data_IF_585951606840
#
_entry.id   IF_585951606840
#
_cell.length_a   1.000
_cell.length_b   1.000
_cell.length_c   1.000
_cell.angle_alpha   90.00
_cell.angle_beta   90.00
_cell.angle_gamma   90.00
#
_symmetry.space_group_name_H-M   'P 1'
#
loop_
_entity.id
_entity.type
_entity.pdbx_description
1 polymer ?
#
# COMPACT_ATOMS: atom_id res chain seq x y z
N UNK A 1 22.02 24.81 3.88
CA UNK A 1 20.57 25.38 4.12
C UNK A 1 18.99 24.80 3.74
N UNK A 2 19.00 24.46 2.80
CA UNK A 2 17.40 23.48 2.69
C UNK A 2 17.04 22.35 3.08
N UNK A 3 18.19 21.60 3.40
CA UNK A 3 18.23 20.44 4.11
C UNK A 3 17.70 20.45 6.02
N UNK A 4 18.30 21.90 6.21
CA UNK A 4 18.29 21.94 7.69
C UNK A 4 16.36 22.62 7.84
N UNK A 5 16.08 23.46 6.80
CA UNK A 5 14.80 23.94 6.80
C UNK A 5 13.73 22.04 6.82
N UNK A 6 13.93 21.37 6.04
CA UNK A 6 13.03 20.33 6.19
C UNK A 6 13.39 19.48 7.40
N UNK A 7 14.50 19.44 8.14
CA UNK A 7 14.73 18.23 9.16
C UNK A 7 14.26 19.08 10.51
N UNK A 8 14.09 20.33 10.57
CA UNK A 8 13.57 21.34 11.41
C UNK A 8 12.34 21.12 11.23
N UNK A 9 11.32 20.96 10.00
CA UNK A 9 10.21 20.97 10.20
C UNK A 9 9.65 19.81 10.10
N UNK A 10 10.17 18.53 9.63
CA UNK A 10 10.07 17.18 10.69
C UNK A 10 10.10 17.18 12.34
N UNK A 11 11.06 17.58 12.48
CA UNK A 11 11.32 17.35 14.35
C UNK A 11 9.90 18.30 14.98
N UNK A 12 9.58 19.44 14.19
CA UNK A 12 8.46 20.50 14.68
C UNK A 12 6.89 19.90 14.61
N UNK A 13 6.87 18.77 13.56
CA UNK A 13 5.97 18.01 13.33
C UNK A 13 6.01 16.72 14.79
N UNK A 14 7.14 16.16 14.33
CA UNK A 14 7.19 15.17 15.66
C UNK A 14 6.53 15.60 17.00
N UNK A 15 7.18 16.53 17.26
CA UNK A 15 7.05 17.22 18.87
C UNK A 15 5.27 17.34 18.76
N UNK A 16 4.18 17.77 17.63
CA UNK A 16 3.30 18.21 17.60
C UNK A 16 1.99 16.77 17.27
N UNK A 17 2.86 15.63 17.26
CA UNK A 17 2.41 14.42 16.34
C UNK A 17 0.87 14.07 17.53
N UNK A 18 0.66 14.74 18.72
CA UNK A 18 -0.80 14.64 19.42
C UNK A 18 -1.77 14.99 19.16
N UNK A 19 -1.37 16.53 18.67
CA UNK A 19 -2.04 17.23 17.69
C UNK A 19 -2.39 17.51 16.22
N UNK A 20 -1.97 16.16 15.74
CA UNK A 20 -2.22 15.55 14.20
C UNK A 20 -3.01 14.59 14.37
N UNK A 21 -3.59 14.25 15.60
CA UNK A 21 -4.32 12.94 15.14
C UNK A 21 -5.68 12.93 14.99
N UNK A 22 -6.58 14.51 15.15
CA UNK A 22 -7.50 14.34 14.46
C UNK A 22 -7.73 13.89 13.23
N UNK A 23 -9.16 12.36 12.79
CA UNK A 23 -9.24 11.70 12.17
C UNK A 23 -9.84 13.02 10.66
N UNK A 24 -9.79 14.13 10.94
CA UNK A 24 -10.33 15.42 10.03
C UNK A 24 -9.30 16.54 9.70
N UNK A 25 -9.74 17.34 8.37
CA UNK A 25 -9.10 18.00 8.16
C UNK A 25 -9.17 19.22 8.61
N UNK A 26 -7.82 20.17 9.23
CA UNK A 26 -7.68 21.31 9.97
C UNK A 26 -8.00 22.13 9.02
N UNK A 27 -7.42 23.59 9.91
CA UNK A 27 -7.41 24.62 9.15
C UNK A 27 -5.56 24.87 8.45
N UNK A 28 -4.99 24.46 9.42
CA UNK A 28 -3.77 24.27 9.56
C UNK A 28 -3.01 23.31 8.50
N UNK A 29 -3.89 22.39 7.96
CA UNK A 29 -3.96 21.11 7.20
C UNK A 29 -4.06 21.97 5.52
N UNK A 30 -5.40 22.98 5.77
CA UNK A 30 -5.18 23.39 4.48
C UNK A 30 -4.57 24.52 4.27
N UNK A 31 -4.19 25.20 4.96
CA UNK A 31 -2.54 26.02 4.95
C UNK A 31 -1.75 25.49 4.72
N UNK A 32 -0.91 24.77 4.93
CA UNK A 32 0.12 23.58 5.04
C UNK A 32 -0.46 23.52 2.98
N UNK A 33 -1.34 23.24 2.91
CA UNK A 33 -1.72 22.21 1.41
C UNK A 33 -1.26 23.79 0.30
N UNK A 34 -2.07 24.64 0.56
CA UNK A 34 -1.86 25.82 -0.50
C UNK A 34 -0.43 26.32 -0.14
N UNK A 35 0.43 26.22 0.80
CA UNK A 35 1.42 26.89 1.34
C UNK A 35 2.65 25.71 0.18
N UNK A 36 2.48 24.60 0.26
CA UNK A 36 3.01 23.55 -0.48
C UNK A 36 2.95 23.83 -2.22
N UNK A 37 1.38 23.40 -2.68
CA UNK A 37 1.41 24.56 -4.19
C UNK A 37 1.86 25.76 -4.56
N UNK A 38 1.89 26.75 -4.09
CA UNK A 38 2.92 27.80 -3.98
C UNK A 38 4.33 27.52 -4.24
N UNK A 39 4.61 26.59 -2.99
CA UNK A 39 6.25 26.69 -2.90
C UNK A 39 6.66 25.75 -4.08
N UNK A 40 6.03 24.75 -4.67
CA UNK A 40 5.71 23.97 -6.44
C UNK A 40 5.67 25.05 -7.08
N UNK A 41 4.76 25.71 -7.48
CA UNK A 41 4.63 26.50 -8.29
C UNK A 41 6.13 27.71 -8.88
N UNK A 42 6.55 27.84 -7.43
CA UNK A 42 7.98 28.92 -7.63
C UNK A 42 9.64 27.73 -8.29
N UNK A 43 9.24 26.70 -8.29
CA UNK A 43 10.11 25.72 -8.52
C UNK A 43 10.57 24.85 -6.96
N UNK A 44 10.34 25.66 -5.84
CA UNK A 44 10.33 24.89 -4.40
C UNK A 44 9.82 23.22 -4.90
N UNK A 45 10.28 21.87 -4.21
CA UNK A 45 9.70 21.04 -4.05
C UNK A 45 9.77 20.25 -5.01
N UNK A 46 9.33 18.51 -5.45
CA UNK A 46 8.97 17.79 -6.29
C UNK A 46 7.39 17.26 -6.15
N UNK A 47 7.18 17.48 -7.51
CA UNK A 47 5.58 16.86 -7.52
C UNK A 47 5.66 15.09 -6.89
N UNK A 48 5.07 14.64 -6.30
CA UNK A 48 4.53 13.11 -5.57
C UNK A 48 4.57 12.41 -6.82
N UNK A 49 5.30 11.28 -6.96
CA UNK A 49 5.44 10.39 -8.23
C UNK A 49 3.95 9.43 -7.60
N UNK A 50 2.94 9.59 -8.90
CA UNK A 50 1.51 8.78 -8.46
C UNK A 50 1.51 7.28 -8.74
N UNK A 51 2.70 7.08 -9.41
CA UNK A 51 2.51 5.59 -9.57
C UNK A 51 3.63 4.55 -8.66
N UNK A 52 4.18 5.30 -7.87
CA UNK A 52 5.25 5.21 -6.62
C UNK A 52 4.26 4.23 -5.44
N UNK A 53 5.07 2.95 -4.96
CA UNK A 53 3.86 2.19 -4.65
C UNK A 53 4.01 2.19 -3.09
N UNK A 54 4.81 3.54 -2.57
CA UNK A 54 4.54 4.52 -1.21
C UNK A 54 2.88 5.27 -1.40
N UNK A 55 2.79 5.25 -2.75
CA UNK A 55 0.97 6.47 -2.86
C UNK A 55 0.39 5.45 -3.45
N UNK A 56 0.13 4.48 -3.36
CA UNK A 56 -0.85 3.02 -4.14
C UNK A 56 -0.62 2.32 -3.08
N UNK A 57 -1.60 2.28 -2.53
CA UNK A 57 -1.80 1.09 -1.25
C UNK A 57 -2.98 -0.17 -1.58
N UNK A 58 -2.96 -1.42 -1.21
CA UNK A 58 -3.90 -2.40 -1.28
C UNK A 58 -4.81 -2.19 -0.47
N UNK A 59 -5.56 -2.42 -0.85
CA UNK A 59 -7.32 -2.72 0.03
C UNK A 59 -6.91 -4.76 0.27
N UNK A 60 -7.36 -4.73 1.15
CA UNK A 60 -7.83 -6.40 1.42
C UNK A 60 -8.74 -6.12 1.54
N UNK A 61 -9.54 -7.63 1.60
CA UNK A 61 -10.32 -8.13 1.92
C UNK A 61 -11.59 -7.58 2.97
N UNK A 62 -10.66 -7.77 3.94
CA UNK A 62 -11.57 -7.11 5.50
C UNK A 62 -11.70 -5.64 5.60
N UNK A 63 -10.58 -4.91 4.53
CA UNK A 63 -11.39 -3.63 4.39
C UNK A 63 -12.85 -3.29 3.23
N UNK A 64 -12.65 -4.68 2.45
CA UNK A 64 -13.91 -4.35 1.31
C UNK A 64 -15.10 -4.55 2.40
N UNK A 65 -14.90 -5.70 2.91
CA UNK A 65 -16.18 -6.46 3.72
C UNK A 65 -16.13 -5.25 5.08
N UNK A 66 -15.40 -4.53 5.42
CA UNK A 66 -16.37 -3.60 6.65
C UNK A 66 -16.70 -2.19 5.58
N UNK A 67 -16.49 -1.82 4.33
CA UNK A 67 -17.21 -1.00 3.88
C UNK A 67 -18.76 -1.68 3.64
N UNK A 68 -18.66 -2.72 2.96
CA UNK A 68 -20.23 -3.45 2.96
C UNK A 68 -21.08 -3.56 4.41
N UNK A 69 -20.27 -3.78 4.96
CA UNK A 69 -20.64 -4.04 6.40
C UNK A 69 -21.83 -2.59 6.91
N UNK A 70 -20.90 -1.75 6.50
CA UNK A 70 -20.80 -0.26 6.54
C UNK A 70 -22.24 0.02 6.24
N UNK A 71 -22.39 -0.05 4.53
CA UNK A 71 -23.28 0.24 4.19
C UNK A 71 -24.83 -0.45 4.23
N UNK A 72 -24.50 -1.73 5.24
CA UNK A 72 -25.27 -2.79 5.97
C UNK A 72 -26.16 -2.05 6.98
N UNK A 73 -25.10 -1.67 7.61
CA UNK A 73 -25.05 -1.21 9.11
C UNK A 73 -26.01 0.55 9.26
N UNK A 74 -25.52 1.61 7.62
CA UNK A 74 -26.25 2.57 7.25
C UNK A 74 -27.49 2.51 7.09
N UNK A 75 -28.07 1.03 5.89
CA UNK A 75 -29.61 0.77 5.82
C UNK A 75 -30.28 0.37 6.95
N UNK A 76 -30.05 -0.75 7.62
CA UNK A 76 -30.57 -1.12 8.76
C UNK A 76 -30.59 0.50 9.79
N UNK A 77 -30.17 1.28 9.99
CA UNK A 77 -30.11 2.43 11.08
C UNK A 77 -30.97 3.67 10.55
N UNK A 78 -31.40 3.59 9.06
CA UNK A 78 -32.65 4.45 8.38
C UNK A 78 -34.02 3.56 8.93
N UNK A 79 -33.45 2.56 8.57
CA UNK A 79 -35.16 1.53 8.90
C UNK A 79 -35.56 1.06 10.50
N UNK A 80 -34.47 1.00 11.28
CA UNK A 80 -34.88 1.41 12.39
C UNK A 80 -35.59 2.80 13.19
N UNK A 81 -34.98 3.60 12.14
CA UNK A 81 -35.46 5.39 12.56
C UNK A 81 -37.16 5.70 12.06
N UNK A 82 -36.66 5.36 10.92
CA UNK A 82 -38.43 5.07 9.88
C UNK A 82 -39.64 4.34 10.94
N UNK A 83 -38.94 3.58 11.14
CA UNK A 83 -39.98 2.26 12.43
C UNK A 83 -40.42 2.79 13.98
N UNK A 84 -39.00 3.35 14.19
CA UNK A 84 -39.13 4.31 15.31
C UNK A 84 -40.32 5.28 15.40
N UNK A 85 -40.55 6.12 14.61
CA UNK A 85 -41.26 7.27 14.08
C UNK A 85 -42.92 6.59 13.83
N UNK A 86 -43.33 5.15 13.33
CA UNK A 86 -44.59 4.93 13.41
C UNK A 86 -44.87 4.11 14.62
N UNK A 87 -44.07 3.40 15.29
CA UNK A 87 -44.74 2.27 15.99
C UNK A 87 -44.96 3.45 17.52
N UNK A 88 -45.47 2.40 18.33
CA UNK A 88 -45.91 2.98 20.14
C UNK A 88 -44.85 2.53 20.69
N UNK A 89 -44.49 3.75 21.47
CA UNK A 89 -43.22 3.86 21.80
C UNK A 89 -43.42 3.04 23.24
N UNK A 90 -44.48 2.71 23.77
CA UNK A 90 -44.47 1.80 24.90
C UNK A 90 -44.95 0.20 24.29
N UNK A 91 -44.74 -0.11 23.53
CA UNK A 91 -44.80 -1.57 22.95
C UNK A 91 -43.54 -1.70 22.22
N UNK A 92 -42.77 -1.20 21.89
CA UNK A 92 -41.64 -1.15 21.15
C UNK A 92 -39.93 -1.87 21.92
N UNK A 93 -40.00 -3.20 21.54
CA UNK A 93 -38.60 -3.77 22.17
C UNK A 93 -37.50 -3.64 20.82
N UNK A 94 -36.61 -3.64 21.16
CA UNK A 94 -35.12 -3.74 20.41
C UNK A 94 -34.96 -4.80 19.19
N UNK A 95 -35.72 -5.61 19.43
CA UNK A 95 -36.39 -7.54 18.42
C UNK A 95 -37.26 -6.67 18.00
N UNK A 96 -38.12 -6.02 17.88
CA UNK A 96 -38.68 -5.43 17.04
C UNK A 96 -38.34 -4.20 15.80
N UNK A 97 -37.58 -3.70 16.34
CA UNK A 97 -36.87 -2.44 15.65
C UNK A 97 -36.07 -2.91 15.26
N UNK A 98 -34.95 -3.85 15.26
CA UNK A 98 -33.40 -4.48 14.45
C UNK A 98 -33.93 -5.33 13.74
N UNK A 99 -33.67 -5.31 12.57
CA UNK A 99 -33.98 -6.58 11.09
C UNK A 99 -32.32 -6.26 10.38
N UNK A 100 -32.29 -7.77 10.79
CA UNK A 100 -30.79 -7.93 10.17
C UNK A 100 -30.90 -8.43 8.57
N UNK A 101 -31.80 -7.98 8.14
CA UNK A 101 -31.75 -8.36 6.55
C UNK A 101 -31.01 -7.49 5.43
N UNK A 102 -30.74 -6.23 6.24
CA UNK A 102 -29.90 -5.16 5.14
C UNK A 102 -28.48 -5.23 5.26
N UNK A 103 -27.75 -5.61 6.31
CA UNK A 103 -26.44 -6.18 6.67
C UNK A 103 -26.25 -7.67 5.53
N UNK A 104 -27.12 -8.62 5.63
CA UNK A 104 -27.19 -10.03 5.48
C UNK A 104 -27.31 -9.92 3.73
N UNK A 105 -28.14 -8.64 3.06
CA UNK A 105 -28.02 -8.49 1.97
C UNK A 105 -27.20 -7.88 0.96
N UNK A 106 -26.81 -6.87 2.02
CA UNK A 106 -25.14 -6.08 1.38
C UNK A 106 -23.95 -7.27 1.71
N UNK A 107 -23.92 -8.23 2.36
CA UNK A 107 -22.24 -9.07 2.80
C UNK A 107 -23.06 -9.47 1.19
N UNK A 108 -24.24 -10.45 1.11
CA UNK A 108 -24.89 -11.70 -0.32
C UNK A 108 -24.49 -10.60 -1.41
N UNK A 109 -24.69 -9.18 -1.65
CA UNK A 109 -23.92 -8.50 -2.99
C UNK A 109 -22.65 -8.04 -3.28
N UNK A 110 -22.03 -7.90 -1.96
CA UNK A 110 -20.79 -8.17 -1.86
C UNK A 110 -20.13 -9.71 -3.05
N UNK A 111 -20.76 -10.76 -2.08
CA UNK A 111 -20.06 -11.81 -2.44
C UNK A 111 -21.04 -12.21 -4.20
N UNK A 112 -21.98 -12.07 -4.25
CA UNK A 112 -22.23 -12.59 -5.65
C UNK A 112 -22.24 -11.65 -7.06
N UNK A 113 -21.58 -10.19 -6.85
CA UNK A 113 -22.03 -9.64 -7.82
C UNK A 113 -20.58 -8.18 -7.73
N UNK A 114 -19.76 -8.55 -6.82
CA UNK A 114 -18.01 -7.68 -6.82
C UNK A 114 -17.54 -8.06 -7.74
N UNK A 115 -16.97 -7.46 -8.71
CA UNK A 115 -16.13 -7.95 -9.74
C UNK A 115 -14.93 -8.28 -9.00
N UNK A 116 -14.23 -8.31 -7.84
CA UNK A 116 -13.33 -8.66 -6.83
C UNK A 116 -13.24 -10.07 -6.68
N UNK A 117 -14.83 -10.46 -6.08
CA UNK A 117 -15.19 -11.58 -6.02
C UNK A 117 -15.39 -12.45 -6.93
N UNK A 118 -14.18 -13.40 -7.02
CA UNK A 118 -14.40 -14.49 -8.33
C UNK A 118 -14.47 -15.99 -7.99
N UNK A 119 -15.13 -16.27 -8.74
CA UNK A 119 -14.41 -17.89 -8.44
C UNK A 119 -13.51 -18.37 -8.63
N UNK A 120 -13.28 -19.01 -7.57
CA UNK A 120 -11.65 -19.53 -7.43
C UNK A 120 -10.70 -20.65 -8.37
N UNK A 121 -9.44 -20.47 -8.83
CA UNK A 121 -9.01 -21.59 -9.62
C UNK A 121 -8.14 -22.54 -8.93
N UNK A 122 -8.96 -23.71 -9.15
CA UNK A 122 -8.62 -24.57 -7.99
C UNK A 122 -8.38 -25.91 -8.80
N UNK A 123 -7.70 -25.67 -9.93
CA UNK A 123 -7.19 -26.76 -10.40
C UNK A 123 -5.48 -27.33 -10.09
N UNK A 124 -5.11 -26.62 -9.06
CA UNK A 124 -4.02 -27.44 -7.95
C UNK A 124 -3.82 -26.30 -7.12
N UNK A 125 -3.01 -26.68 -6.20
CA UNK A 125 -2.66 -25.94 -4.82
C UNK A 125 -2.34 -24.95 -5.01
N UNK A 126 -0.96 -24.60 -6.27
CA UNK A 126 -0.60 -23.84 -6.41
C UNK A 126 -1.24 -22.56 -7.33
N UNK A 127 -2.56 -23.27 -8.01
CA UNK A 127 -2.83 -22.11 -8.91
C UNK A 127 -4.11 -21.48 -7.93
N UNK A 128 -4.53 -22.25 -6.79
CA UNK A 128 -5.30 -21.72 -5.61
C UNK A 128 -4.55 -20.44 -5.21
N UNK A 129 -3.53 -20.99 -4.49
CA UNK A 129 -2.27 -19.76 -3.95
C UNK A 129 -2.08 -18.51 -4.75
N UNK A 130 -1.75 -18.92 -6.10
CA UNK A 130 -1.38 -17.99 -7.16
C UNK A 130 -2.49 -17.03 -7.03
N UNK A 131 -3.81 -17.46 -7.16
CA UNK A 131 -5.23 -16.36 -7.14
C UNK A 131 -5.18 -15.86 -6.18
N UNK A 132 -5.56 -16.07 -5.05
CA UNK A 132 -5.07 -14.90 -3.81
C UNK A 132 -4.07 -14.40 -3.29
N UNK A 133 -3.06 -14.03 -4.31
CA UNK A 133 -1.78 -13.86 -4.52
C UNK A 133 -1.78 -12.35 -5.48
N UNK A 134 -3.03 -12.68 -6.29
CA UNK A 134 -3.45 -11.86 -7.10
C UNK A 134 -3.94 -10.19 -6.68
N UNK A 135 -3.61 -9.06 -7.41
CA UNK A 135 -3.60 -7.55 -6.95
C UNK A 135 -4.38 -7.42 -8.47
N UNK A 136 -5.21 -6.62 -7.84
CA UNK A 136 -6.11 -5.68 -9.49
C UNK A 136 -6.52 -4.18 -8.95
N UNK A 137 -5.81 -3.11 -9.70
CA UNK A 137 -6.28 -2.03 -10.01
C UNK A 137 -7.46 -1.72 -10.46
N UNK A 138 -8.62 -2.48 -10.81
CA UNK A 138 -9.79 -2.67 -10.82
C UNK A 138 -10.96 -2.89 -9.71
N UNK A 139 -12.01 -2.42 -9.97
CA UNK A 139 -12.93 -2.38 -9.12
C UNK A 139 -13.92 -1.22 -8.18
N UNK A 140 -14.24 -1.64 -7.35
CA UNK A 140 -14.78 -0.43 -6.14
C UNK A 140 -13.67 0.52 -5.75
N UNK A 141 -13.30 2.05 -5.82
CA UNK A 141 -12.42 3.24 -5.62
C UNK A 141 -11.09 2.69 -6.46
N UNK A 142 -11.34 1.70 -7.35
CA UNK A 142 -10.25 1.35 -7.93
C UNK A 142 -10.49 2.32 -9.32
N UNK A 143 -9.66 1.83 -10.62
CA UNK A 143 -9.62 2.30 -11.80
C UNK A 143 -10.36 1.65 -12.69
N UNK A 144 -11.08 2.33 -13.62
CA UNK A 144 -11.69 1.72 -14.63
C UNK A 144 -10.61 1.45 -16.01
N UNK A 145 -11.35 0.38 -16.81
CA UNK A 145 -10.32 0.15 -18.00
C UNK A 145 -10.14 0.88 -18.69
N UNK A 146 -10.97 1.83 -19.31
CA UNK A 146 -11.05 3.10 -20.26
C UNK A 146 -10.36 3.83 -19.90
N UNK A 147 -10.15 4.33 -18.56
CA UNK A 147 -9.42 5.32 -18.00
C UNK A 147 -8.11 5.48 -17.60
N UNK A 148 -7.44 4.21 -17.63
CA UNK A 148 -6.24 3.37 -16.93
C UNK A 148 -5.08 3.75 -18.23
N UNK A 149 -4.54 4.73 -18.42
CA UNK A 149 -3.55 5.38 -19.21
C UNK A 149 -2.50 3.84 -19.03
N UNK A 150 -1.73 4.27 -19.57
CA UNK A 150 -0.28 3.81 -20.63
C UNK A 150 0.79 3.51 -19.09
N UNK A 151 0.76 4.65 -18.32
CA UNK A 151 1.37 4.84 -17.19
C UNK A 151 1.16 4.34 -15.57
N UNK A 152 -0.19 3.72 -15.51
CA UNK A 152 -0.66 2.88 -14.54
C UNK A 152 -0.60 1.29 -14.72
N UNK A 153 0.17 1.16 -15.99
CA UNK A 153 0.30 0.12 -16.72
C UNK A 153 1.65 -0.61 -16.69
N UNK A 154 2.82 0.37 -16.71
CA UNK A 154 4.31 0.42 -16.78
C UNK A 154 4.72 -0.51 -15.65
N UNK A 155 5.62 -0.80 -16.02
CA UNK A 155 6.64 -1.27 -14.45
C UNK A 155 7.50 0.39 -13.75
N UNK A 156 6.70 0.47 -12.60
CA UNK A 156 7.41 1.01 -11.83
C UNK A 156 8.83 0.45 -11.21
N UNK A 157 9.64 1.35 -11.09
CA UNK A 157 10.96 1.04 -10.30
C UNK A 157 10.77 -0.07 -8.92
N UNK A 158 9.73 1.23 -8.16
CA UNK A 158 9.03 0.58 -7.06
C UNK A 158 8.73 -1.09 -7.40
N UNK A 159 8.69 -1.50 -8.21
CA UNK A 159 7.43 -2.89 -7.92
C UNK A 159 8.84 -4.17 -8.16
N UNK A 160 10.18 -3.55 -7.76
CA UNK A 160 11.30 -4.30 -7.48
C UNK A 160 11.06 -5.41 -6.37
N UNK A 161 11.16 -6.54 -6.33
CA UNK A 161 10.81 -7.53 -5.05
C UNK A 161 9.25 -7.49 -4.31
N UNK A 162 7.91 -6.84 -5.12
CA UNK A 162 7.02 -6.47 -4.55
C UNK A 162 6.04 -7.14 -5.35
N UNK A 163 6.37 -6.70 -6.86
CA UNK A 163 4.88 -6.68 -7.48
C UNK A 163 5.70 -7.95 -9.05
N UNK A 164 5.12 -9.12 -9.23
CA UNK A 164 5.79 -9.52 -10.29
C UNK A 164 5.71 -9.01 -11.99
N UNK A 165 7.00 -8.44 -12.46
CA UNK A 165 7.04 -7.84 -13.89
C UNK A 165 6.38 -8.58 -14.93
N UNK A 166 6.73 -9.67 -14.73
CA UNK A 166 5.90 -11.03 -15.69
C UNK A 166 4.83 -11.33 -15.48
N UNK A 167 4.11 -11.55 -14.29
CA UNK A 167 2.42 -11.98 -14.28
C UNK A 167 1.87 -11.04 -14.61
N UNK A 168 1.19 -11.17 -15.83
CA UNK A 168 0.05 -10.16 -16.10
C UNK A 168 -1.13 -10.77 -17.28
N UNK A 169 -2.04 -10.29 -17.32
CA UNK A 169 -2.53 -10.50 -18.38
C UNK A 169 -2.04 -10.22 -19.67
N UNK A 170 -2.61 -10.71 -20.65
CA UNK A 170 -2.88 -9.91 -21.85
C UNK A 170 -3.73 -9.46 -22.12
N UNK A 171 -3.96 -8.60 -23.27
CA UNK A 171 -4.83 -7.75 -23.78
C UNK A 171 -5.31 -6.77 -22.74
N UNK A 172 -6.81 -6.14 -23.01
CA UNK A 172 -7.16 -5.22 -21.99
C UNK A 172 -6.41 -4.75 -20.64
N UNK A 173 -6.63 -5.86 -19.94
CA UNK A 173 -6.12 -6.33 -18.20
C UNK A 173 -4.26 -6.05 -18.51
N UNK A 174 -3.88 -5.90 -19.40
CA UNK A 174 -2.61 -5.91 -18.70
C UNK A 174 -1.89 -4.75 -18.07
N UNK A 175 -0.88 -4.90 -17.21
CA UNK A 175 -0.55 -3.97 -16.02
C UNK A 175 -1.64 -3.61 -15.18
N UNK A 176 -3.09 -3.89 -15.22
CA UNK A 176 -3.93 -3.69 -14.22
C UNK A 176 -4.03 -4.65 -13.21
N UNK A 177 -3.93 -6.22 -13.67
CA UNK A 177 -3.98 -7.36 -13.11
C UNK A 177 -2.18 -7.51 -12.93
N UNK A 178 -2.60 -7.82 -11.74
CA UNK A 178 -0.65 -8.22 -11.19
C UNK A 178 -0.80 -9.13 -9.94
N UNK A 179 0.74 -9.50 -10.14
CA UNK A 179 0.77 -11.13 -8.89
C UNK A 179 1.83 -10.33 -7.74
N UNK A 180 1.39 -10.74 -6.54
CA UNK A 180 2.33 -10.11 -5.55
C UNK A 180 3.34 -11.08 -5.25
N UNK A 181 4.84 -10.67 -5.50
CA UNK A 181 6.01 -10.98 -5.23
C UNK A 181 5.96 -12.41 -4.10
N UNK A 182 7.14 -13.21 -4.37
CA UNK A 182 6.80 -14.42 -3.65
C UNK A 182 7.17 -13.71 -1.96
N UNK A 183 8.19 -12.85 -1.40
CA UNK A 183 8.33 -12.47 0.28
C UNK A 183 7.85 -11.64 0.39
N UNK A 184 7.40 -10.69 -0.36
CA UNK A 184 6.11 -9.36 -0.28
C UNK A 184 5.26 -9.88 0.25
N UNK A 185 4.86 -9.22 1.41
CA UNK A 185 4.08 -9.03 2.68
C UNK A 185 2.83 -7.39 2.36
N UNK A 186 1.87 -7.52 2.97
CA UNK A 186 0.90 -6.11 2.78
C UNK A 186 1.09 -5.52 4.55
N UNK A 187 1.58 -4.34 4.96
CA UNK A 187 1.22 -3.99 6.51
C UNK A 187 0.02 -3.43 6.66
N UNK A 188 -0.36 -3.13 7.84
CA UNK A 188 -1.42 -2.60 8.55
C UNK A 188 -2.20 -1.48 7.56
N UNK A 189 -1.12 -0.71 7.12
CA UNK A 189 -1.54 0.36 6.41
C UNK A 189 -2.26 0.03 4.82
N UNK A 190 -1.69 -1.00 4.29
CA UNK A 190 -1.94 -1.78 2.95
C UNK A 190 -1.26 -1.09 2.00
N UNK A 191 0.55 -1.18 2.40
CA UNK A 191 1.78 -0.56 1.77
C UNK A 191 2.13 -2.41 1.52
N UNK A 192 2.73 -2.36 0.30
CA UNK A 192 3.81 -3.75 -0.07
C UNK A 192 4.87 -3.28 0.32
N UNK A 193 5.32 -4.36 1.74
CA UNK A 193 6.84 -4.36 2.07
C UNK A 193 7.43 -5.76 1.74
N UNK A 194 9.05 -5.27 1.49
CA UNK A 194 9.36 -6.56 1.11
C UNK A 194 10.74 -6.76 2.18
N UNK A 195 10.93 -7.97 2.40
CA UNK A 195 12.30 -7.96 3.11
C UNK A 195 13.61 -8.11 2.79
N UNK A 196 14.12 -6.83 3.31
CA UNK A 196 15.81 -7.14 2.85
C UNK A 196 16.58 -7.24 4.59
N UNK A 197 17.49 -7.47 3.72
CA UNK A 197 18.92 -7.93 4.79
C UNK A 197 19.39 -7.32 5.35
N UNK A 198 19.94 -6.69 6.64
CA UNK A 198 20.71 -6.04 7.11
C UNK A 198 22.30 -5.91 6.64
N UNK A 199 23.06 -4.95 6.57
CA UNK A 199 24.27 -4.96 6.76
C UNK A 199 24.78 -3.91 7.86
N UNK A 200 25.78 -4.81 8.76
CA UNK A 200 26.24 -3.85 9.38
C UNK A 200 27.55 -2.48 8.91
N UNK A 201 26.93 -1.76 9.58
CA UNK A 201 27.86 -0.33 9.00
C UNK A 201 29.42 -0.10 9.33
N UNK A 202 29.42 -1.24 10.34
CA UNK A 202 31.13 -1.16 11.39
C UNK A 202 31.84 -2.03 10.21
N UNK A 203 31.19 -3.10 10.57
CA UNK A 203 31.65 -4.25 10.16
C UNK A 203 31.55 -4.81 8.50
N UNK A 204 30.55 -4.22 7.58
CA UNK A 204 30.38 -4.57 6.44
C UNK A 204 29.90 -5.92 6.17
N UNK A 205 29.58 -6.56 6.86
CA UNK A 205 28.89 -7.71 7.05
C UNK A 205 27.25 -8.11 6.85
N UNK A 206 26.79 -8.77 6.07
CA UNK A 206 25.74 -8.67 6.23
C UNK A 206 25.33 -9.84 8.00
N UNK A 207 24.33 -9.36 8.02
CA UNK A 207 23.40 -10.08 9.45
C UNK A 207 22.63 -10.80 9.05
N UNK A 208 21.86 -11.52 9.75
CA UNK A 208 20.73 -12.46 10.07
C UNK A 208 19.47 -11.59 10.38
N UNK A 209 19.68 -10.00 10.33
CA UNK A 209 18.33 -9.49 10.91
C UNK A 209 17.34 -8.86 9.31
N UNK A 210 16.47 -9.23 9.25
CA UNK A 210 15.78 -9.12 8.27
C UNK A 210 14.48 -8.26 8.67
N UNK A 211 14.71 -6.95 8.09
CA UNK A 211 13.97 -5.66 7.99
C UNK A 211 12.94 -5.75 7.25
N UNK A 212 11.49 -5.34 7.04
CA UNK A 212 10.54 -5.01 5.90
C UNK A 212 10.74 -4.03 5.58
N UNK A 213 10.56 -3.43 4.80
CA UNK A 213 10.59 -2.18 3.82
C UNK A 213 9.55 -1.78 3.08
N UNK A 214 8.87 -0.64 3.38
CA UNK A 214 8.34 0.05 2.52
C UNK A 214 8.70 0.76 1.33
N UNK A 215 8.24 1.24 0.25
CA UNK A 215 8.55 1.79 -0.78
C UNK A 215 10.02 2.79 -0.55
N UNK A 216 8.88 4.09 0.13
CA UNK A 216 9.52 5.46 0.58
C UNK A 216 10.50 4.84 1.40
N UNK A 217 10.62 3.82 2.21
CA UNK A 217 11.71 3.54 3.28
C UNK A 217 12.97 3.19 2.58
N UNK A 218 12.44 2.55 1.90
CA UNK A 218 13.95 1.75 0.34
C UNK A 218 14.41 2.69 -0.39
N UNK A 219 13.68 4.20 -0.40
CA UNK A 219 14.46 5.06 -1.46
C UNK A 219 15.35 6.10 -0.73
N UNK A 220 15.37 5.69 0.31
CA UNK A 220 16.43 6.28 1.37
C UNK A 220 17.93 5.71 1.02
N UNK A 221 17.99 3.78 1.16
CA UNK A 221 19.17 2.81 0.86
C UNK A 221 19.57 2.76 0.13
N UNK A 222 20.40 2.09 -0.07
CA UNK A 222 21.25 1.77 -1.86
C UNK A 222 21.36 0.06 -1.30
N UNK A 223 20.98 -0.77 -2.66
CA UNK A 223 20.57 -2.11 -2.30
C UNK A 223 21.64 -2.97 -3.16
N UNK A 224 22.18 -3.61 -2.31
CA UNK A 224 22.59 -4.74 -3.47
C UNK A 224 21.59 -5.82 -3.21
N UNK A 225 21.97 -6.88 -4.98
CA UNK A 225 21.77 -8.07 -4.83
C UNK A 225 21.79 -8.81 -4.13
N UNK A 226 20.29 -9.61 -3.85
CA UNK A 226 21.06 -11.21 -3.36
C UNK A 226 21.70 -12.03 -3.88
N UNK A 227 22.20 -12.25 -5.17
CA UNK A 227 22.73 -12.76 -5.94
C UNK A 227 24.85 -12.21 -6.17
N UNK A 228 25.11 -11.16 -4.83
CA UNK A 228 26.54 -10.81 -5.46
C UNK A 228 26.75 -12.10 -4.54
N UNK A 229 28.12 -12.57 -4.97
CA UNK A 229 28.71 -13.04 -3.97
C UNK A 229 29.47 -12.98 -2.89
N UNK A 230 29.22 -13.33 -1.38
CA UNK A 230 29.84 -13.49 -0.12
C UNK A 230 30.38 -14.86 0.43
N UNK A 231 31.06 -14.27 1.07
CA UNK A 231 31.64 -15.76 1.79
C UNK A 231 30.98 -16.26 3.16
N UNK A 232 31.48 -16.76 3.67
CA UNK A 232 30.94 -18.09 4.78
C UNK A 232 30.80 -16.75 6.23
N UNK A 233 31.43 -15.79 6.13
CA UNK A 233 31.30 -14.85 6.97
C UNK A 233 30.33 -14.00 6.91
N UNK A 234 29.71 -13.65 5.66
CA UNK A 234 28.96 -12.95 5.06
C UNK A 234 29.65 -11.28 4.63
N UNK A 235 30.95 -11.31 3.97
CA UNK A 235 31.80 -10.09 3.74
C UNK A 235 31.47 -10.56 1.83
N UNK A 236 31.16 -9.70 1.03
CA UNK A 236 31.06 -9.67 -0.11
C UNK A 236 32.57 -9.87 -0.62
N UNK A 237 32.72 -10.73 -1.56
CA UNK A 237 33.69 -11.45 -2.35
C UNK A 237 34.43 -9.89 -3.62
N UNK A 238 33.85 -9.69 -3.64
CA UNK A 238 33.97 -8.18 -4.75
C UNK A 238 34.39 -6.74 -4.42
N UNK A 239 35.36 -6.14 -4.49
CA UNK A 239 35.45 -4.91 -4.38
C UNK A 239 34.14 -3.80 -4.57
N UNK A 240 33.87 -4.25 -5.61
CA UNK A 240 32.61 -3.65 -6.25
C UNK A 240 32.03 -4.50 -6.67
N UNK A 241 30.41 -3.80 -6.20
CA UNK A 241 29.07 -4.59 -6.28
C UNK A 241 27.92 -4.10 -6.87
N UNK A 242 27.61 -4.49 -7.28
CA UNK A 242 25.95 -3.98 -8.24
C UNK A 242 25.31 -3.42 -7.31
N UNK A 243 24.62 -2.24 -7.05
CA UNK A 243 23.97 -2.15 -5.91
C UNK A 243 22.71 -1.29 -6.88
N UNK A 244 21.49 -1.10 -6.33
CA UNK A 244 20.30 -0.52 -6.97
C UNK A 244 19.94 0.60 -5.91
N UNK A 245 19.66 2.05 -6.65
CA UNK A 245 19.65 2.76 -5.77
C UNK A 245 18.44 3.68 -6.59
N UNK A 246 17.35 3.45 -5.77
CA UNK A 246 15.54 3.90 -6.62
C UNK A 246 15.82 3.68 -8.32
N UNK A 247 15.61 3.86 -9.41
CA UNK A 247 15.86 3.36 -10.69
C UNK A 247 16.95 3.21 -11.00
N UNK A 248 18.50 3.69 -10.70
CA UNK A 248 19.47 3.54 -11.24
C UNK A 248 20.44 2.29 -10.44
N UNK A 249 20.93 1.23 -11.40
CA UNK A 249 21.86 0.31 -11.12
C UNK A 249 23.10 1.34 -11.09
N UNK A 250 23.92 0.80 -10.09
CA UNK A 250 25.50 1.38 -10.08
C UNK A 250 26.34 0.51 -9.70
N UNK A 251 27.51 0.48 -9.44
CA UNK A 251 28.26 -0.40 -9.28
C UNK A 251 29.32 0.42 -7.93
N UNK A 252 28.85 -0.03 -6.71
CA UNK A 252 29.69 0.78 -6.11
C UNK A 252 31.13 0.24 -4.98
N UNK A 253 31.72 0.73 -4.16
CA UNK A 253 32.10 -0.04 -3.68
C UNK A 253 31.66 -0.42 -2.69
N UNK A 254 31.86 -1.36 -2.01
CA UNK A 254 31.34 -2.10 -0.60
C UNK A 254 30.88 -1.19 0.74
N UNK A 255 32.55 -0.86 1.15
CA UNK A 255 32.44 0.46 1.89
C UNK A 255 31.96 1.59 1.47
N UNK A 256 31.45 2.12 1.10
CA UNK A 256 29.92 3.23 0.78
C UNK A 256 28.48 2.67 1.38
N UNK A 257 28.93 0.69 1.06
CA UNK A 257 27.35 1.00 1.47
C UNK A 257 27.00 1.39 2.85
N UNK A 258 26.56 2.57 2.95
CA UNK A 258 25.66 2.86 4.82
C UNK A 258 23.95 1.93 4.39
N UNK A 259 24.31 1.03 4.60
CA UNK A 259 23.66 -0.58 4.83
C UNK A 259 22.40 0.22 6.00
N UNK A 260 21.44 -0.07 5.63
CA UNK A 260 20.08 -0.91 6.34
C UNK A 260 19.28 -1.56 5.68
#
# INVERSE_FOLDING_TARGET
QRQMCIRDRLKALEERIEELIPKHITTEDMIASINFLLNLSHGLGKKDDIDHLANRRIRCVGELLQNQFRIGLTRLERVVRERMTIQDLDVVTPQTLINTKPITSAIREFFGSSQLSQFMDQTNPLSELTHKRRISALGPGGLSRERAGFEVRDIHYTHYSRLCPIESPEGPNIGLISALSSFATINEYGFIETPYRKIDPETHRATDIVEYMSADVEDNYIIAQASEPMDENGEFINDRIRVRYRNDIIAVSYTHLRAH
#
